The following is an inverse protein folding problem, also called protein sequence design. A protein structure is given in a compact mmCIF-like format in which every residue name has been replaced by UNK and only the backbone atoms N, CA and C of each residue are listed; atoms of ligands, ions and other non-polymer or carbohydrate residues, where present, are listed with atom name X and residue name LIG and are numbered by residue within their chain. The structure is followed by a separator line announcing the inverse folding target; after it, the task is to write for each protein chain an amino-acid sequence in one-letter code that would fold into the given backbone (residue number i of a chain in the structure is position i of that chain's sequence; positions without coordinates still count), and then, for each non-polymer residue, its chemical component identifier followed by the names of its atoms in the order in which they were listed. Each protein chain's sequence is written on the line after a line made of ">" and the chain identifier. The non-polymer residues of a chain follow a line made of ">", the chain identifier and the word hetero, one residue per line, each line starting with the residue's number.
data_IF_694652077460
#
_entry.id   IF_694652077460
#
_cell.length_a   1.000
_cell.length_b   1.000
_cell.length_c   1.000
_cell.angle_alpha   90.00
_cell.angle_beta   90.00
_cell.angle_gamma   90.00
#
_symmetry.space_group_name_H-M   'P 1'
#
loop_
_entity.id
_entity.type
_entity.pdbx_description
1 polymer ?
#
# COMPACT_ATOMS: atom_id res chain seq x y z
N UNK A 1 6.60 -14.41 -5.05
CA UNK A 1 7.10 -14.63 -3.38
C UNK A 1 6.36 -14.02 -2.85
N UNK A 2 6.64 -14.79 -1.65
CA UNK A 2 6.30 -14.08 -0.44
C UNK A 2 7.03 -13.31 0.21
N UNK A 3 6.99 -12.26 0.63
CA UNK A 3 7.60 -11.57 1.38
C UNK A 3 7.78 -10.84 3.22
N UNK A 4 8.18 -11.08 3.94
CA UNK A 4 8.11 -10.58 5.35
C UNK A 4 9.28 -9.64 5.51
N UNK A 5 10.14 -9.28 4.99
CA UNK A 5 10.87 -8.46 5.44
C UNK A 5 12.05 -7.36 4.22
N UNK A 6 13.00 -7.01 4.67
CA UNK A 6 13.09 -5.64 3.90
C UNK A 6 13.95 -6.82 2.53
N UNK A 7 15.30 -7.47 3.45
CA UNK A 7 15.99 -7.95 2.77
C UNK A 7 15.84 -9.17 1.50
N UNK A 8 14.63 -10.15 1.90
CA UNK A 8 13.71 -10.67 0.95
C UNK A 8 12.90 -9.61 -0.20
N UNK A 9 12.05 -8.53 0.28
CA UNK A 9 11.66 -7.95 -1.09
C UNK A 9 12.71 -7.48 -1.82
N UNK A 10 13.48 -7.01 -1.42
CA UNK A 10 14.85 -6.23 -1.95
C UNK A 10 15.58 -7.99 -3.22
N UNK A 11 15.53 -8.68 -2.75
CA UNK A 11 16.03 -9.91 -3.64
C UNK A 11 15.03 -10.55 -4.38
N UNK A 12 13.36 -9.92 -3.99
CA UNK A 12 12.44 -10.64 -5.30
C UNK A 12 12.76 -9.17 -5.98
N UNK A 13 12.57 -8.27 -5.87
CA UNK A 13 12.89 -7.26 -6.73
C UNK A 13 13.85 -7.36 -7.52
N UNK A 14 15.33 -8.02 -7.63
CA UNK A 14 16.71 -8.37 -7.95
C UNK A 14 16.07 -9.45 -9.11
N UNK A 15 15.64 -9.95 -8.32
CA UNK A 15 15.16 -11.43 -9.67
C UNK A 15 14.13 -11.00 -10.35
N UNK A 16 13.07 -10.30 -9.92
CA UNK A 16 12.50 -9.70 -10.91
C UNK A 16 12.65 -9.02 -12.11
N UNK A 17 13.54 -8.11 -11.72
CA UNK A 17 14.41 -6.82 -12.75
C UNK A 17 15.37 -7.46 -13.21
N UNK A 18 15.97 -8.61 -13.04
CA UNK A 18 17.25 -9.26 -13.70
C UNK A 18 16.57 -10.60 -14.37
N UNK A 19 16.90 -11.67 -13.40
CA UNK A 19 16.87 -13.17 -14.27
C UNK A 19 15.39 -13.12 -14.69
N UNK A 20 14.08 -12.65 -14.20
CA UNK A 20 12.97 -12.90 -14.69
C UNK A 20 12.32 -11.36 -15.52
N UNK A 21 13.24 -10.35 -15.95
CA UNK A 21 12.71 -8.96 -16.66
C UNK A 21 12.03 -9.42 -17.78
N UNK A 22 11.68 -10.03 -18.30
CA UNK A 22 10.92 -10.50 -19.14
C UNK A 22 9.52 -11.55 -18.95
N UNK A 23 9.21 -11.72 -17.67
CA UNK A 23 8.75 -12.35 -16.95
C UNK A 23 7.16 -11.53 -16.20
N UNK A 24 6.25 -11.95 -16.37
CA UNK A 24 5.22 -11.18 -15.07
C UNK A 24 5.67 -11.79 -13.70
N UNK A 25 6.42 -10.89 -12.94
CA UNK A 25 6.23 -11.09 -11.78
C UNK A 25 5.83 -10.67 -10.50
N UNK A 26 5.06 -11.56 -9.39
CA UNK A 26 4.16 -11.47 -8.43
C UNK A 26 4.87 -11.25 -7.11
N UNK A 27 5.12 -10.09 -6.11
CA UNK A 27 5.51 -10.09 -5.00
C UNK A 27 4.52 -9.74 -4.22
N UNK A 28 4.37 -10.64 -3.39
CA UNK A 28 3.58 -10.42 -2.16
C UNK A 28 4.03 -10.06 -0.72
N UNK A 29 3.99 -8.75 -0.75
CA UNK A 29 4.41 -8.24 0.35
C UNK A 29 3.53 -7.86 1.84
N UNK A 30 4.26 -8.72 3.15
CA UNK A 30 3.05 -8.87 4.23
C UNK A 30 3.71 -7.13 5.03
N UNK A 31 2.67 -6.74 5.43
CA UNK A 31 2.50 -5.35 5.88
C UNK A 31 1.76 -5.42 6.85
N UNK A 32 1.40 -4.99 8.12
CA UNK A 32 0.66 -4.51 9.61
C UNK A 32 -0.31 -3.70 8.79
N UNK A 33 -1.64 -3.60 9.11
CA UNK A 33 -2.96 -3.66 8.62
C UNK A 33 -2.90 -1.98 8.66
N UNK A 34 -2.11 -1.03 9.67
CA UNK A 34 -1.96 0.02 10.20
C UNK A 34 -1.01 0.96 9.62
N UNK A 35 -0.26 -0.02 8.84
CA UNK A 35 0.94 0.59 8.18
C UNK A 35 0.95 1.21 7.15
N UNK A 36 0.34 2.54 6.34
CA UNK A 36 0.71 3.57 5.72
C UNK A 36 1.11 4.61 6.02
N UNK A 37 0.46 5.65 4.86
CA UNK A 37 1.16 6.84 4.66
C UNK A 37 0.06 7.67 5.76
N UNK A 38 1.28 8.83 6.32
CA UNK A 38 0.59 9.66 7.29
C UNK A 38 -0.75 10.62 5.99
N UNK A 39 -0.14 10.78 4.67
CA UNK A 39 -1.25 11.58 4.14
C UNK A 39 -2.60 10.67 4.29
N UNK A 40 -2.75 9.37 4.12
CA UNK A 40 -3.72 8.90 3.43
C UNK A 40 -5.19 8.80 4.89
N UNK A 41 -4.35 8.86 6.44
CA UNK A 41 -4.66 9.40 8.15
C UNK A 41 -5.25 10.37 7.49
N UNK A 42 -4.67 11.69 7.25
CA UNK A 42 -5.23 13.25 7.09
C UNK A 42 -6.13 12.94 6.28
N UNK A 43 -6.19 12.64 5.02
CA UNK A 43 -7.31 12.86 3.92
C UNK A 43 -8.47 11.98 4.17
N UNK A 44 -7.89 10.56 4.40
CA UNK A 44 -9.37 9.88 4.98
C UNK A 44 -10.09 10.86 6.27
N UNK A 45 -9.43 10.90 6.98
CA UNK A 45 -10.19 11.69 8.38
C UNK A 45 -11.20 13.14 7.68
N UNK A 46 -10.60 14.20 6.87
CA UNK A 46 -11.14 14.97 5.95
C UNK A 46 -12.79 14.22 5.19
N UNK A 47 -12.08 13.92 4.93
CA UNK A 47 -12.91 13.10 3.71
C UNK A 47 -14.46 12.21 4.48
N UNK A 48 -13.76 11.19 5.73
CA UNK A 48 -15.19 11.29 6.41
C UNK A 48 -16.07 12.38 6.93
N UNK A 49 -15.26 12.86 7.52
CA UNK A 49 -15.88 14.64 8.06
C UNK A 49 -16.72 15.11 7.05
N UNK A 50 -16.18 15.31 5.90
CA UNK A 50 -17.19 15.76 4.61
C UNK A 50 -18.65 14.87 4.56
N UNK A 51 -18.02 13.57 3.94
CA UNK A 51 -19.11 12.82 3.85
C UNK A 51 -20.42 12.94 5.17
N UNK A 52 -20.04 12.67 5.89
CA UNK A 52 -21.03 12.51 7.03
C UNK A 52 -21.77 13.76 7.72
N UNK A 53 -21.40 14.85 6.69
CA UNK A 53 -21.68 16.02 7.26
C UNK A 53 -23.65 16.41 7.28
N UNK A 54 -23.81 17.19 8.20
CA UNK A 54 -25.78 17.18 8.26
C UNK A 54 -26.40 17.20 6.92
N UNK A 55 -27.21 17.30 6.85
CA UNK A 55 -28.00 18.02 5.59
C UNK A 55 -28.40 19.38 6.03
N UNK A 56 -27.86 20.85 4.85
CA UNK A 56 -28.52 21.87 5.02
C UNK A 56 -29.71 22.09 5.29
N UNK A 57 -30.00 22.57 6.87
CA UNK A 57 -31.23 22.74 6.74
C UNK A 57 -32.00 24.21 6.30
N UNK A 58 -31.65 24.41 5.09
CA UNK A 58 -31.78 25.57 4.06
C UNK A 58 -33.52 25.60 3.27
#
# INVERSE_FOLDING_TARGET
>A
AKVTCEEELTAAIETATGDKKDCLCFIEVVAHKDDTSKELLEWGSRVSAANSRPPNPQ
#
